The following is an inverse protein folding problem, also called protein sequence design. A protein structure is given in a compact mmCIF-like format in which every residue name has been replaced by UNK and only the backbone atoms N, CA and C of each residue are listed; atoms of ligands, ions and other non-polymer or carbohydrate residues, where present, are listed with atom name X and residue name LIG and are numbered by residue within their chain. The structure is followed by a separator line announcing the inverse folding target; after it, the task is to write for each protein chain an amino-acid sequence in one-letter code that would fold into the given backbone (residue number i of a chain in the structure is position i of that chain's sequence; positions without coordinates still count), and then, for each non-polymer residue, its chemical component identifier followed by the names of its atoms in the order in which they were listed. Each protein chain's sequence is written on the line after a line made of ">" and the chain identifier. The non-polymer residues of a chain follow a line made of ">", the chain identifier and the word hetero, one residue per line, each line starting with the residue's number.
data_IF_455769941269
#
_entry.id   IF_455769941269
#
_cell.length_a   1.000
_cell.length_b   1.000
_cell.length_c   1.000
_cell.angle_alpha   90.00
_cell.angle_beta   90.00
_cell.angle_gamma   90.00
#
_symmetry.space_group_name_H-M   'P 1'
#
loop_
_entity.id
_entity.type
_entity.pdbx_description
1 polymer ?
#
# COMPACT_ATOMS: atom_id res chain seq x y z
N UNK A 1 -6.36 -21.49 -3.38
CA UNK A 1 -6.63 -20.11 -3.71
C UNK A 1 -5.95 -18.80 -3.26
N UNK A 2 -5.38 -18.06 -3.30
CA UNK A 2 -5.05 -16.93 -2.87
C UNK A 2 -6.05 -15.33 -3.00
N UNK A 3 -6.41 -15.00 -1.98
CA UNK A 3 -7.56 -13.96 -2.38
C UNK A 3 -6.74 -12.73 -1.83
N UNK A 4 -6.54 -11.73 -3.15
CA UNK A 4 -6.21 -10.36 -2.75
C UNK A 4 -6.84 -9.55 -2.91
N UNK A 5 -6.32 -8.38 -1.70
CA UNK A 5 -7.24 -7.13 -1.46
C UNK A 5 -6.61 -6.07 -2.12
N UNK A 6 -7.18 -5.22 -2.47
CA UNK A 6 -6.79 -3.86 -3.14
C UNK A 6 -6.19 -2.78 -1.54
N UNK A 7 -5.20 -1.89 -1.91
CA UNK A 7 -5.10 -1.51 -0.35
C UNK A 7 -4.55 -0.17 -1.03
N UNK A 8 -5.06 1.03 -0.04
CA UNK A 8 -4.47 2.68 -1.13
C UNK A 8 -3.30 2.97 0.19
N UNK A 9 -2.54 3.19 -0.44
CA UNK A 9 -1.06 3.40 0.23
C UNK A 9 -0.78 4.86 0.35
N UNK A 10 0.08 6.00 1.01
CA UNK A 10 0.56 7.22 0.59
C UNK A 10 1.95 7.09 1.54
N UNK A 11 2.41 7.82 0.96
CA UNK A 11 3.69 8.06 1.47
C UNK A 11 3.81 9.81 1.23
N UNK A 12 4.87 9.88 2.25
CA UNK A 12 4.94 11.35 3.05
C UNK A 12 5.33 12.31 2.11
N UNK A 13 5.92 11.74 0.66
CA UNK A 13 6.09 13.21 -0.48
C UNK A 13 5.13 13.16 -1.08
N UNK A 14 3.57 12.85 -0.98
CA UNK A 14 2.98 12.92 -1.45
C UNK A 14 2.06 12.21 -2.76
N UNK A 15 3.30 11.00 -2.64
CA UNK A 15 2.65 9.43 -3.45
C UNK A 15 1.98 8.84 -3.06
N UNK A 16 0.40 8.88 -3.97
CA UNK A 16 -0.88 7.91 -3.12
C UNK A 16 -1.30 6.88 -4.39
N UNK A 17 -1.22 5.14 -4.75
CA UNK A 17 -1.48 4.53 -4.82
C UNK A 17 -1.94 3.23 -4.67
N UNK A 18 -2.06 2.56 -5.17
CA UNK A 18 -3.08 1.23 -4.83
C UNK A 18 -2.03 0.32 -4.99
N UNK A 19 -2.24 -0.89 -3.97
CA UNK A 19 -1.57 -2.27 -4.79
C UNK A 19 -1.93 -3.39 -4.05
N UNK A 20 -2.42 -4.77 -4.45
CA UNK A 20 -2.79 -6.11 -4.22
C UNK A 20 -2.24 -6.33 -3.20
N UNK A 21 -2.45 -7.03 -1.94
CA UNK A 21 -1.85 -7.95 -1.11
C UNK A 21 -2.80 -8.58 -0.23
N UNK A 22 -2.42 -9.86 0.17
CA UNK A 22 -3.09 -10.84 0.86
C UNK A 22 -3.60 -10.17 2.04
N UNK A 23 -3.29 -9.66 3.04
CA UNK A 23 -3.34 -8.74 3.97
C UNK A 23 -2.69 -7.48 4.02
N UNK A 24 -3.32 -6.69 5.45
CA UNK A 24 -2.59 -5.42 5.68
C UNK A 24 -0.98 -5.54 6.03
N UNK A 25 -0.79 -6.76 6.69
CA UNK A 25 1.02 -6.22 6.76
C UNK A 25 1.39 -6.65 5.88
N UNK A 26 1.13 -7.53 4.75
CA UNK A 26 1.43 -7.92 3.58
C UNK A 26 1.66 -6.57 3.05
N UNK A 27 0.63 -5.77 2.69
CA UNK A 27 0.62 -4.52 1.89
C UNK A 27 1.85 -3.63 2.60
N UNK A 28 2.14 -3.72 3.98
CA UNK A 28 2.93 -3.04 4.42
C UNK A 28 3.90 -3.01 4.09
N UNK A 29 4.32 -4.20 4.16
CA UNK A 29 5.82 -4.32 3.70
C UNK A 29 6.09 -4.17 2.18
N UNK A 30 5.16 -4.47 1.38
CA UNK A 30 5.18 -3.84 -0.03
C UNK A 30 5.48 -2.35 -0.22
N UNK A 31 4.48 -1.80 0.80
CA UNK A 31 4.98 -0.24 0.47
C UNK A 31 6.35 0.58 1.39
N UNK A 32 6.32 -0.26 2.30
CA UNK A 32 7.88 0.32 2.58
C UNK A 32 8.79 -0.09 1.68
N UNK A 33 8.75 -1.54 0.93
CA UNK A 33 9.93 -1.74 -0.20
C UNK A 33 10.02 -0.40 -1.73
N UNK A 34 8.53 -0.56 -1.52
CA UNK A 34 8.52 0.65 -2.56
C UNK A 34 8.95 2.13 -2.16
N UNK A 35 8.24 2.09 -1.31
CA UNK A 35 8.77 3.73 -0.62
C UNK A 35 10.74 3.60 -0.43
N UNK A 36 10.86 3.04 -0.48
CA UNK A 36 12.62 3.15 -0.35
C UNK A 36 13.41 2.92 -1.98
N UNK A 37 12.92 2.41 -2.69
CA UNK A 37 13.05 1.70 -4.06
C UNK A 37 12.76 2.97 -4.69
N UNK A 38 12.07 4.29 -4.36
CA UNK A 38 11.28 4.58 -5.61
C UNK A 38 11.71 6.19 -4.81
N UNK A 39 11.94 6.56 -3.55
CA UNK A 39 12.33 7.81 -3.20
C UNK A 39 11.19 8.34 -2.47
N UNK A 40 9.58 7.53 -2.19
CA UNK A 40 8.57 8.07 -1.60
C UNK A 40 8.54 8.53 -0.50
N UNK A 41 9.73 8.47 0.35
CA UNK A 41 9.56 8.78 1.94
C UNK A 41 8.78 7.45 2.40
N UNK A 42 8.56 7.68 3.98
CA UNK A 42 7.75 6.72 4.95
C UNK A 42 6.59 6.66 4.27
N UNK A 43 6.11 5.40 4.86
CA UNK A 43 4.66 5.47 4.51
C UNK A 43 3.84 6.42 5.73
N UNK A 44 2.78 6.70 5.15
CA UNK A 44 1.93 7.19 6.00
C UNK A 44 0.29 6.86 6.20
N UNK A 45 0.22 5.94 5.37
CA UNK A 45 -1.12 4.79 6.12
C UNK A 45 -1.24 3.86 4.64
N UNK A 46 -1.75 2.70 5.44
CA UNK A 46 -2.10 2.00 3.85
C UNK A 46 -3.69 1.14 4.52
N UNK A 47 -4.76 1.30 3.84
CA UNK A 47 -6.12 1.16 3.79
C UNK A 47 -6.50 -0.05 3.15
N UNK A 48 -7.80 -0.78 3.20
CA UNK A 48 -8.41 -1.59 2.40
C UNK A 48 -9.34 -0.63 1.67
N UNK A 49 -9.09 -0.96 -0.11
CA UNK A 49 -9.46 0.17 -1.18
C UNK A 49 -10.65 -0.78 -1.18
N UNK A 50 -11.11 -1.39 -0.61
CA UNK A 50 -12.44 -2.35 -1.18
C UNK A 50 -13.37 -1.70 -0.57
N UNK A 51 -14.60 -2.12 -0.75
CA UNK A 51 -16.02 -1.22 0.09
C UNK A 51 -16.08 0.04 -1.00
N UNK A 52 -15.34 1.00 -1.65
CA UNK A 52 -15.10 1.60 -2.51
C UNK A 52 -16.49 1.53 -3.19
N UNK A 53 -17.61 1.98 -3.50
CA UNK A 53 -18.83 2.32 -4.47
C UNK A 53 -18.72 3.03 -5.57
#
# INVERSE_FOLDING_TARGET
>A
MMNEMTFEVSWAYGETTFINARDEAHAMRVAVQMGKRNGLGKVLWVLPAEGVK
#
